data_IF_873564741526
#
_entry.id   IF_873564741526
#
_cell.length_a   1.000
_cell.length_b   1.000
_cell.length_c   1.000
_cell.angle_alpha   90.00
_cell.angle_beta   90.00
_cell.angle_gamma   90.00
#
_symmetry.space_group_name_H-M   'P 1'
#
loop_
_entity.id
_entity.type
_entity.pdbx_description
1 polymer ?
#
# COMPACT_ATOMS: atom_id res chain seq x y z
N UNK A 1 3.33 -14.58 -6.24
CA UNK A 1 3.07 -12.95 -6.20
C UNK A 1 2.00 -12.19 -7.30
N UNK A 2 1.44 -11.05 -7.21
CA UNK A 2 0.66 -10.77 -8.43
C UNK A 2 1.23 -10.57 -9.62
N UNK A 3 2.67 -9.99 -9.90
CA UNK A 3 3.57 -10.22 -10.83
C UNK A 3 3.32 -11.45 -11.87
N UNK A 4 3.50 -12.28 -10.96
CA UNK A 4 3.76 -13.70 -11.73
C UNK A 4 2.14 -14.28 -12.18
N UNK A 5 1.59 -13.78 -11.56
CA UNK A 5 -0.31 -14.37 -12.14
C UNK A 5 -0.33 -13.64 -12.69
N UNK A 6 -0.22 -12.37 -13.72
CA UNK A 6 -0.38 -11.23 -14.10
C UNK A 6 0.42 -11.20 -15.53
N UNK A 7 1.47 -12.29 -15.61
CA UNK A 7 2.65 -12.67 -16.21
C UNK A 7 3.72 -11.21 -16.71
N UNK A 8 3.76 -9.97 -15.75
CA UNK A 8 4.15 -9.06 -15.61
C UNK A 8 5.84 -9.65 -15.15
N UNK A 9 7.32 -8.71 -16.06
CA UNK A 9 8.18 -9.55 -15.84
C UNK A 9 8.94 -8.86 -14.61
N UNK A 10 8.18 -7.11 -13.97
CA UNK A 10 8.40 -6.65 -13.17
C UNK A 10 7.67 -5.91 -11.92
N UNK A 11 8.22 -6.55 -10.91
CA UNK A 11 7.61 -6.27 -9.70
C UNK A 11 7.08 -4.89 -9.45
N UNK A 12 6.29 -3.85 -9.53
CA UNK A 12 6.14 -2.67 -9.27
C UNK A 12 5.54 -2.31 -7.96
N UNK A 13 5.40 -0.79 -7.47
CA UNK A 13 4.81 -0.38 -6.48
C UNK A 13 2.96 -0.70 -6.66
N UNK A 14 2.92 -0.90 -8.21
CA UNK A 14 0.89 -1.57 -8.91
C UNK A 14 0.60 -2.26 -8.38
N UNK A 15 1.40 -3.63 -8.11
CA UNK A 15 1.08 -4.32 -7.71
C UNK A 15 1.00 -4.92 -6.28
N UNK A 16 1.58 -4.13 -5.86
CA UNK A 16 1.22 -4.20 -4.00
C UNK A 16 -0.06 -2.91 -3.64
N UNK A 17 0.28 -1.95 -4.34
CA UNK A 17 -1.19 -1.26 -4.32
C UNK A 17 -2.62 -2.08 -4.50
N UNK A 18 -2.59 -2.75 -5.26
CA UNK A 18 -3.36 -3.74 -5.49
C UNK A 18 -3.76 -5.13 -4.69
N UNK A 19 -2.61 -5.57 -4.18
CA UNK A 19 -2.87 -6.35 -3.07
C UNK A 19 -3.46 -5.88 -1.55
N UNK A 20 -2.85 -4.36 -1.54
CA UNK A 20 -3.39 -3.74 -0.63
C UNK A 20 -5.04 -3.29 -0.49
N UNK A 21 -5.46 -3.28 -2.00
CA UNK A 21 -6.52 -2.69 -2.10
C UNK A 21 -8.03 -3.60 -2.71
N UNK A 22 -7.47 -5.29 -2.48
CA UNK A 22 -8.16 -6.23 -3.26
C UNK A 22 -9.12 -6.61 -1.64
N UNK A 23 -8.70 -6.62 -1.05
CA UNK A 23 -9.39 -6.62 0.46
C UNK A 23 -10.33 -5.14 0.79
N UNK A 24 -11.48 -5.00 -0.02
CA UNK A 24 -12.29 -3.94 0.55
C UNK A 24 -12.96 -3.83 1.54
N UNK A 25 -12.80 -4.50 2.83
CA UNK A 25 -13.16 -3.87 4.06
C UNK A 25 -11.37 -3.67 4.50
N UNK A 26 -10.80 -4.42 4.08
CA UNK A 26 -9.79 -4.19 5.09
C UNK A 26 -8.52 -2.85 5.08
N UNK A 27 -7.63 -2.77 5.86
CA UNK A 27 -7.00 -1.73 6.63
C UNK A 27 -6.78 -0.90 5.15
N UNK A 28 -6.27 -0.99 4.71
CA UNK A 28 -5.81 0.12 3.77
C UNK A 28 -7.34 0.87 2.96
N UNK A 29 -7.87 0.05 2.21
CA UNK A 29 -9.28 0.02 1.78
C UNK A 29 -9.35 1.47 2.78
N UNK A 30 -10.19 0.74 4.50
CA UNK A 30 -10.69 2.22 5.51
C UNK A 30 -9.90 3.30 5.64
N UNK A 31 -8.45 2.99 5.85
CA UNK A 31 -7.67 4.30 5.63
C UNK A 31 -7.80 5.01 4.89
N UNK A 32 -8.19 4.77 3.36
CA UNK A 32 -8.21 5.96 2.17
C UNK A 32 -9.84 6.81 2.46
N UNK A 33 -10.65 5.80 3.10
CA UNK A 33 -11.68 6.32 3.03
C UNK A 33 -11.96 7.01 4.24
N UNK A 34 -10.85 6.83 5.41
CA UNK A 34 -11.19 7.23 6.46
C UNK A 34 -10.24 9.15 6.57
N UNK A 35 -9.50 9.02 5.21
CA UNK A 35 -8.97 9.94 4.71
C UNK A 35 -9.61 10.97 3.71
N UNK A 36 -10.47 10.47 3.38
CA UNK A 36 -11.59 10.98 2.48
C UNK A 36 -11.38 11.12 0.94
N UNK A 37 -10.64 10.26 0.90
CA UNK A 37 -9.98 9.51 -0.68
C UNK A 37 -11.32 8.21 -0.81
N UNK A 38 -11.10 7.78 -2.43
CA UNK A 38 -12.37 6.76 -2.38
C UNK A 38 -11.35 5.16 -2.77
N UNK A 39 -11.01 4.21 -2.19
CA UNK A 39 -10.92 3.57 -2.73
C UNK A 39 -10.84 2.13 -3.69
N UNK A 40 -12.18 2.57 -3.90
CA UNK A 40 -12.99 1.91 -4.64
C UNK A 40 -12.30 2.27 -6.43
N UNK A 41 -12.31 3.47 -6.16
CA UNK A 41 -11.62 4.58 -7.55
C UNK A 41 -10.43 4.16 -7.35
N UNK A 42 -9.14 4.04 -6.40
CA UNK A 42 -8.14 3.86 -6.65
C UNK A 42 -7.73 2.33 -6.96
N UNK A 43 -8.41 1.45 -6.59
CA UNK A 43 -8.61 -0.14 -6.93
C UNK A 43 -8.98 -0.26 -9.05
N UNK A 44 -9.68 0.56 -8.87
CA UNK A 44 -10.24 0.45 -10.41
C UNK A 44 -8.97 1.46 -11.40
N UNK A 45 -8.63 2.06 -10.88
CA UNK A 45 -7.22 3.03 -11.69
C UNK A 45 -6.31 2.20 -11.46
N UNK A 46 -6.07 1.17 -10.94
CA UNK A 46 -4.52 0.53 -10.25
C UNK A 46 -4.78 -0.65 -11.28
N UNK A 47 -6.18 -0.99 -11.45
CA UNK A 47 -6.58 -2.51 -12.17
C UNK A 47 -6.49 -1.94 -13.92
N UNK A 48 -6.92 -0.67 -13.89
CA UNK A 48 -6.31 0.05 -15.17
C UNK A 48 -5.24 -0.31 -15.67
N UNK A 49 -4.18 0.37 -14.84
CA UNK A 49 -2.69 0.80 -15.13
C UNK A 49 -1.79 -0.83 -15.19
N UNK A 50 -2.36 -2.17 -14.17
CA UNK A 50 -1.52 -3.09 -14.24
C UNK A 50 -2.25 -3.82 -15.80
N UNK A 51 -3.35 -3.85 -16.19
CA UNK A 51 -3.53 -3.74 -17.59
C UNK A 51 -2.93 -3.92 -19.00
N UNK A 52 -2.07 -2.45 -18.42
CA UNK A 52 -1.40 -1.63 -19.65
C UNK A 52 0.28 -1.92 -19.21
N UNK A 53 0.63 -2.69 -18.74
CA UNK A 53 1.87 -3.02 -18.22
C UNK A 53 2.00 -4.30 -19.56
N UNK A 54 3.26 -3.96 -19.87
CA UNK A 54 3.87 -5.48 -20.78
C UNK A 54 3.83 -6.41 -20.18
N UNK A 55 3.02 -7.32 -20.47
CA UNK A 55 3.03 -9.20 -20.05
C UNK A 55 4.38 -9.73 -21.23
N UNK A 56 5.30 -10.80 -20.69
CA UNK A 56 6.27 -11.40 -21.26
C UNK A 56 5.47 -12.68 -21.19
N UNK A 57 5.36 -13.51 -21.85
CA UNK A 57 5.42 -14.91 -21.71
C UNK A 57 6.45 -15.58 -22.01
N UNK A 58 6.89 -15.98 -20.58
CA UNK A 58 8.61 -17.06 -20.88
C UNK A 58 8.07 -18.39 -20.16
N UNK A 59 8.96 -19.66 -20.99
CA UNK A 59 9.00 -20.99 -20.01
C UNK A 59 9.71 -21.03 -18.49
N UNK A 60 9.99 -19.71 -18.70
CA UNK A 60 10.96 -19.41 -17.16
C UNK A 60 10.84 -18.12 -16.75
N UNK A 61 9.64 -18.14 -15.67
CA UNK A 61 9.36 -16.71 -14.98
C UNK A 61 10.61 -16.26 -14.12
N UNK A 62 11.44 -15.47 -14.36
CA UNK A 62 11.99 -14.40 -14.01
C UNK A 62 11.79 -12.77 -13.80
N UNK A 63 11.56 -13.07 -12.47
CA UNK A 63 10.62 -11.38 -11.64
C UNK A 63 11.84 -10.71 -11.16
N UNK A 64 11.91 -9.55 -12.10
CA UNK A 64 12.80 -8.03 -11.32
C UNK A 64 11.87 -7.32 -10.17
N UNK A 65 12.90 -6.51 -9.51
CA UNK A 65 12.18 -5.81 -8.63
C UNK A 65 12.86 -4.50 -9.39
N UNK A 66 11.15 -3.30 -9.37
CA UNK A 66 11.55 -2.31 -9.91
C UNK A 66 12.19 -1.57 -9.28
N UNK A 67 12.98 -0.74 -9.60
CA UNK A 67 13.74 0.01 -9.01
C UNK A 67 12.62 1.44 -8.10
N UNK A 68 11.94 1.79 -8.51
CA UNK A 68 10.65 2.58 -7.62
C UNK A 68 10.60 1.83 -6.47
N UNK A 69 10.16 0.08 -6.90
CA UNK A 69 9.89 -0.44 -5.67
C UNK A 69 10.63 -0.63 -4.25
N UNK A 70 11.92 -0.65 -4.95
CA UNK A 70 12.90 -1.22 -4.45
C UNK A 70 13.12 0.81 -3.47
N UNK A 71 13.22 1.82 -3.56
CA UNK A 71 12.89 3.03 -3.21
C UNK A 71 12.13 3.28 -2.11
N UNK A 72 11.09 2.69 -2.70
CA UNK A 72 9.42 2.56 -1.85
C UNK A 72 9.68 1.84 -0.52
N UNK A 73 10.49 0.71 -0.79
CA UNK A 73 10.56 -0.25 0.63
C UNK A 73 11.64 0.70 1.58
N UNK A 74 12.35 1.19 0.77
CA UNK A 74 13.41 2.01 2.23
C UNK A 74 12.60 3.26 2.25
N UNK A 75 11.69 3.97 1.66
CA UNK A 75 10.80 5.37 1.88
C UNK A 75 9.70 4.44 2.90
N UNK A 76 9.50 3.34 3.21
CA UNK A 76 8.83 3.01 3.86
C UNK A 76 9.21 2.86 5.60
N UNK A 77 10.31 1.94 5.45
CA UNK A 77 11.01 1.54 6.57
C UNK A 77 11.46 3.46 7.08
N UNK A 78 12.01 4.07 6.63
CA UNK A 78 12.16 5.72 7.01
C UNK A 78 10.90 5.95 7.94
N UNK A 79 9.85 5.89 7.01
CA UNK A 79 8.73 6.62 8.11
C UNK A 79 8.12 5.24 9.20
N UNK A 80 8.45 4.40 9.02
CA UNK A 80 7.96 3.66 9.73
C UNK A 80 9.10 3.96 11.41
N UNK A 81 10.48 4.07 11.10
CA UNK A 81 11.59 4.81 11.99
C UNK A 81 11.02 5.78 12.43
N UNK A 82 10.88 6.53 12.01
CA UNK A 82 10.33 8.02 12.05
C UNK A 82 8.90 7.91 13.29
N UNK A 83 8.23 7.26 13.02
CA UNK A 83 6.79 6.76 13.67
C UNK A 83 7.12 5.91 15.41
N UNK A 84 8.75 5.15 15.24
CA UNK A 84 9.15 4.69 16.52
C UNK A 84 9.12 2.82 16.17
N UNK A 85 8.32 2.74 14.82
CA UNK A 85 8.09 1.29 14.71
C UNK A 85 9.23 0.06 14.48
N UNK A 86 9.31 -1.26 15.04
CA UNK A 86 10.44 -1.65 15.07
C UNK A 86 10.07 -2.91 13.00
N UNK A 87 9.25 -2.47 13.04
CA UNK A 87 8.46 -3.24 11.45
C UNK A 87 7.59 -2.45 10.67
N UNK A 88 7.92 -2.55 9.05
CA UNK A 88 7.23 -1.80 8.40
C UNK A 88 5.42 -2.57 8.03
N UNK A 89 4.58 -1.27 8.88
CA UNK A 89 3.50 -1.55 8.70
C UNK A 89 2.71 -1.60 7.08
N UNK A 90 1.77 -2.26 7.14
CA UNK A 90 0.48 -1.81 5.68
C UNK A 90 0.72 -0.16 5.61
N UNK A 91 0.12 0.51 6.74
CA UNK A 91 -0.16 1.42 6.91
C UNK A 91 0.87 2.38 6.42
N UNK A 92 1.88 1.97 7.18
CA UNK A 92 3.30 2.71 6.80
C UNK A 92 3.81 2.33 4.97
N UNK A 93 3.35 1.43 4.57
CA UNK A 93 3.31 1.21 2.95
C UNK A 93 2.51 2.06 2.47
N UNK A 94 1.50 2.38 2.94
CA UNK A 94 0.37 3.13 2.24
C UNK A 94 0.51 4.23 2.04
N UNK A 95 1.42 4.51 2.72
CA UNK A 95 1.54 6.07 3.38
C UNK A 95 3.19 6.53 1.93
N UNK A 96 4.17 5.70 1.92
CA UNK A 96 5.19 5.78 1.01
C UNK A 96 4.54 5.55 -0.21
N UNK A 97 3.64 4.94 -0.52
CA UNK A 97 2.95 4.93 -1.72
C UNK A 97 2.56 6.57 -2.44
N UNK A 98 1.94 6.95 -1.14
CA UNK A 98 1.21 7.93 -1.68
C UNK A 98 2.30 9.08 -1.47
N UNK A 99 3.67 9.17 -1.05
CA UNK A 99 4.60 10.30 -0.79
C UNK A 99 5.32 9.34 -2.11
N UNK A 100 5.47 8.60 -2.99
CA UNK A 100 6.37 8.24 -3.69
C UNK A 100 5.84 9.08 -5.36
N UNK A 101 6.03 10.06 -4.82
CA UNK A 101 5.75 11.09 -6.28
C UNK A 101 6.57 10.57 -7.76
N UNK A 102 6.14 10.65 -9.25
CA UNK A 102 6.47 10.20 -10.62
C UNK A 102 6.36 8.80 -10.23
N UNK A 103 5.85 8.17 -9.43
CA UNK A 103 5.33 6.51 -9.53
C UNK A 103 3.78 6.44 -9.82
N UNK A 104 3.23 5.72 -10.49
CA UNK A 104 2.14 5.31 -11.37
C UNK A 104 1.28 5.07 -9.95
N UNK A 105 1.20 4.67 -8.75
CA UNK A 105 0.73 4.01 -7.44
C UNK A 105 0.53 5.31 -7.13
N UNK A 106 1.21 6.76 -6.71
CA UNK A 106 1.01 7.84 -6.22
C UNK A 106 0.20 8.86 -7.23
N UNK A 107 0.15 8.49 -8.37
CA UNK A 107 -0.82 9.37 -9.43
C UNK A 107 -1.86 9.07 -9.01
N UNK A 108 -2.19 7.25 -9.00
CA UNK A 108 -3.43 6.67 -8.85
C UNK A 108 -4.22 7.56 -7.55
N UNK A 109 -3.67 7.60 -6.32
CA UNK A 109 -3.49 7.44 -5.14
C UNK A 109 -4.46 9.09 -4.74
N UNK A 110 -3.37 10.01 -6.03
CA UNK A 110 -3.23 11.49 -5.68
C UNK A 110 -5.20 11.50 -6.77
N UNK A 111 -5.28 10.85 -7.47
CA UNK A 111 -6.35 11.13 -8.55
C UNK A 111 -7.72 10.29 -7.55
N UNK A 112 -7.43 9.43 -7.04
CA UNK A 112 -8.21 8.78 -5.63
C UNK A 112 -8.68 9.93 -4.66
N UNK A 113 -8.27 10.97 -4.57
CA UNK A 113 -8.36 12.05 -3.34
C UNK A 113 -7.08 11.92 -2.31
N UNK A 114 -6.10 10.86 -2.21
CA UNK A 114 -5.65 11.02 -0.84
C UNK A 114 -4.78 11.84 -0.87
N UNK A 115 -4.66 12.71 -0.29
CA UNK A 115 -3.02 13.63 0.49
C UNK A 115 -2.14 12.65 1.62
N UNK A 116 -1.02 12.60 1.65
CA UNK A 116 -0.22 12.23 2.17
C UNK A 116 -0.63 12.82 3.76
N UNK A 117 -0.92 14.20 4.18
CA UNK A 117 -1.79 14.31 5.64
C UNK A 117 -2.51 14.21 5.90
N UNK A 118 -3.55 13.47 4.91
CA UNK A 118 -4.99 13.43 5.43
C UNK A 118 -4.98 11.79 6.07
N UNK A 119 -4.32 11.03 4.93
CA UNK A 119 -3.74 9.48 5.44
C UNK A 119 -3.06 9.89 6.48
N UNK A 120 -1.99 10.31 6.72
CA UNK A 120 -1.04 10.60 7.91
C UNK A 120 -1.99 11.03 9.08
N UNK A 121 -2.67 11.25 9.08
CA UNK A 121 -3.68 12.08 10.43
C UNK A 121 -4.44 10.59 10.49
N UNK A 122 -5.61 9.89 9.36
CA UNK A 122 -6.09 9.13 9.98
C UNK A 122 -5.18 7.75 10.44
N UNK A 123 -3.89 7.34 9.99
CA UNK A 123 -3.20 6.05 10.70
C UNK A 123 -2.74 6.53 12.03
N UNK A 124 -2.45 8.04 12.13
CA UNK A 124 -2.63 8.19 13.77
C UNK A 124 -3.48 8.33 14.72
N UNK A 125 -4.58 8.43 14.34
CA UNK A 125 -5.72 8.50 14.30
C UNK A 125 -6.29 6.30 14.58
N UNK A 126 -5.61 5.35 13.92
CA UNK A 126 -6.29 4.83 14.27
C UNK A 126 -5.44 3.45 15.08
N UNK A 127 -3.97 3.81 14.67
CA UNK A 127 -3.12 3.40 15.76
C UNK A 127 -2.73 3.84 17.15
N UNK A 128 -4.03 4.92 17.71
CA UNK A 128 -4.25 5.67 18.90
C UNK A 128 -2.70 5.31 19.69
N UNK A 129 -1.72 5.69 18.83
CA UNK A 129 -0.19 6.09 19.97
C UNK A 129 0.63 4.89 20.23
N UNK A 130 0.30 3.56 19.29
CA UNK A 130 0.65 2.34 19.15
C UNK A 130 1.93 2.17 18.50
N UNK A 131 3.06 1.49 18.80
CA UNK A 131 4.03 1.31 17.46
C UNK A 131 3.77 -0.34 17.61
N UNK A 132 4.25 -0.69 16.15
CA UNK A 132 4.47 -1.76 15.76
C UNK A 132 6.26 -2.55 16.09
N UNK A 133 5.81 -3.03 17.42
CA UNK A 133 7.29 -3.38 18.15
C UNK A 133 7.45 -4.87 17.97
N UNK A 134 6.32 -5.54 17.22
CA UNK A 134 6.38 -6.83 17.30
C UNK A 134 5.76 -7.67 15.75
N UNK A 135 6.08 -8.77 15.46
CA UNK A 135 5.69 -8.90 13.66
C UNK A 135 4.25 -9.37 13.66
N UNK A 136 3.26 -9.61 14.91
CA UNK A 136 1.72 -9.19 14.97
C UNK A 136 1.34 -8.21 15.19
N UNK A 137 1.74 -6.98 15.75
CA UNK A 137 1.28 -6.00 15.72
C UNK A 137 -0.07 -5.84 15.18
N UNK A 138 -0.08 -5.96 13.91
CA UNK A 138 -1.21 -6.13 12.68
C UNK A 138 -2.69 -6.53 13.45
N UNK A 139 -2.34 -8.08 13.60
CA UNK A 139 -3.29 -9.14 14.56
C UNK A 139 -3.54 -8.26 15.57
N UNK A 140 -3.38 -7.50 16.49
CA UNK A 140 -3.60 -6.45 17.66
C UNK A 140 -4.50 -5.39 17.05
N UNK A 141 -4.29 -5.22 16.33
CA UNK A 141 -5.24 -3.64 15.73
C UNK A 141 -6.48 -4.54 14.96
N UNK A 142 -6.61 -5.44 14.16
CA UNK A 142 -8.12 -6.27 14.01
C UNK A 142 -8.41 -6.88 14.62
N UNK A 143 -7.96 -7.28 16.06
CA UNK A 143 -8.61 -7.68 17.44
C UNK A 143 -9.45 -6.57 17.71
N UNK A 144 -9.14 -5.11 18.40
CA UNK A 144 -9.72 -4.18 18.46
C UNK A 144 -11.03 -3.49 17.79
N UNK A 145 -10.62 -4.04 15.92
CA UNK A 145 -12.14 -3.67 15.60
C UNK A 145 -13.34 -4.66 15.73
N UNK A 146 -12.66 -5.69 16.25
CA UNK A 146 -14.04 -6.87 16.20
C UNK A 146 -14.51 -6.38 17.58
N UNK A 147 -14.03 -5.94 18.64
CA UNK A 147 -14.57 -5.68 19.85
C UNK A 147 -15.03 -4.15 20.14
N UNK A 148 -14.82 -3.22 18.81
CA UNK A 148 -15.12 -1.87 19.27
C UNK A 148 -16.82 -1.50 18.58
N UNK A 149 -17.51 -2.71 18.38
CA UNK A 149 -18.73 -2.64 17.64
C UNK A 149 -19.92 -2.38 19.02
#
# INVERSE_FOLDING_TARGET
SLAIRETHQQFTPLHLLKVLLDDKEGLAASLIETAGGNAQRALRLTEGELKRLPKVESDTVQIYLASETAKLFDQAQEIADKAGDSFVTVEMLLLAMVMAQGTKAADILKEAGIKPQDLNTAIKEFRKGRAANSANAEDAYDALKKYAR
#
